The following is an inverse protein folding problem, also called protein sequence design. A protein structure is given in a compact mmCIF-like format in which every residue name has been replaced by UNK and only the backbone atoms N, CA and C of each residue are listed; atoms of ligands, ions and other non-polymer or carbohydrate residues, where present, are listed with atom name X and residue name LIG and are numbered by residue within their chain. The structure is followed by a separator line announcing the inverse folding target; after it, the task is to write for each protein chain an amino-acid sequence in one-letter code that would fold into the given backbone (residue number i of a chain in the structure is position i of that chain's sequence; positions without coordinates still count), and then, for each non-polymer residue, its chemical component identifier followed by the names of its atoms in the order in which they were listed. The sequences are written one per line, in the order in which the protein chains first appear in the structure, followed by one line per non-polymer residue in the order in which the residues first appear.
data_IF_960922763581
#
_entry.id   IF_960922763581
#
_cell.length_a   1.000
_cell.length_b   1.000
_cell.length_c   1.000
_cell.angle_alpha   90.00
_cell.angle_beta   90.00
_cell.angle_gamma   90.00
#
_symmetry.space_group_name_H-M   'P 1'
#
loop_
_entity.id
_entity.type
_entity.pdbx_description
1 polymer ?
#
# COMPACT_ATOMS: atom_id res chain seq x y z
N UNK A 1 33.33 15.91 40.71
CA UNK A 1 33.87 15.06 40.08
C UNK A 1 33.12 13.46 40.56
N UNK A 2 32.47 12.91 41.95
CA UNK A 2 32.09 11.22 41.96
C UNK A 2 30.44 11.46 41.81
N UNK A 3 30.08 12.64 41.43
CA UNK A 3 28.87 12.79 41.82
C UNK A 3 28.08 13.37 40.14
N UNK A 4 28.88 13.50 39.57
CA UNK A 4 28.83 14.05 38.28
C UNK A 4 28.86 12.76 37.08
N UNK A 5 29.87 12.32 37.45
CA UNK A 5 30.02 10.89 36.61
C UNK A 5 28.74 9.65 37.03
N UNK A 6 27.91 10.02 38.01
CA UNK A 6 26.78 9.07 37.97
C UNK A 6 25.70 9.68 37.53
N UNK A 7 25.74 10.73 37.27
CA UNK A 7 24.64 11.74 36.54
C UNK A 7 24.67 11.61 34.99
N UNK A 8 25.72 10.98 34.51
CA UNK A 8 26.14 10.86 33.05
C UNK A 8 26.15 9.69 32.55
N UNK A 9 26.13 8.57 33.70
CA UNK A 9 25.97 7.29 34.02
C UNK A 9 24.15 6.72 33.79
N UNK A 10 23.36 7.89 34.50
CA UNK A 10 21.49 7.63 34.40
C UNK A 10 21.17 8.38 32.88
N UNK A 11 21.63 8.74 32.12
CA UNK A 11 21.49 9.07 30.57
C UNK A 11 21.65 8.24 29.56
N UNK A 12 21.60 7.22 30.18
CA UNK A 12 22.25 5.77 29.36
C UNK A 12 21.31 4.55 29.17
N UNK A 13 19.80 4.96 29.73
CA UNK A 13 18.91 3.89 29.53
C UNK A 13 17.53 4.33 29.37
N UNK A 14 17.81 5.38 28.22
CA UNK A 14 16.10 5.52 27.20
C UNK A 14 15.52 4.51 26.70
N UNK A 15 15.32 3.58 27.42
CA UNK A 15 14.52 2.21 26.69
C UNK A 15 12.81 3.00 26.91
N UNK A 16 11.86 2.55 26.21
CA UNK A 16 10.53 3.20 26.04
C UNK A 16 10.41 2.04 26.86
N UNK A 17 9.51 2.99 28.41
CA UNK A 17 9.08 2.41 29.37
C UNK A 17 7.60 2.09 29.58
N UNK A 18 6.86 1.03 29.14
CA UNK A 18 5.59 0.97 29.54
C UNK A 18 4.64 0.10 30.57
N UNK A 19 3.87 1.13 30.88
CA UNK A 19 2.90 0.36 32.11
C UNK A 19 2.37 -0.37 31.62
N UNK A 20 1.96 -1.87 32.65
CA UNK A 20 1.38 -3.35 32.25
C UNK A 20 0.02 -2.99 31.97
N UNK A 21 -0.49 -1.68 32.66
CA UNK A 21 -1.83 -1.64 32.37
C UNK A 21 -2.52 -1.03 30.88
N UNK A 22 -1.17 -0.27 30.52
CA UNK A 22 -1.81 0.35 28.87
C UNK A 22 -1.64 -0.55 28.04
N UNK A 23 -0.67 -1.26 28.01
CA UNK A 23 -0.55 -2.74 27.21
C UNK A 23 -1.55 -3.67 26.87
N UNK A 24 -2.41 -3.86 28.34
CA UNK A 24 -3.30 -4.97 28.71
C UNK A 24 -4.40 -4.10 28.14
N UNK A 25 -4.69 -2.79 27.93
CA UNK A 25 -6.24 -2.13 27.50
C UNK A 25 -6.32 -2.25 25.91
N UNK A 26 -4.57 -1.92 25.53
CA UNK A 26 -4.57 -1.79 24.14
C UNK A 26 -5.15 -3.39 23.64
N UNK A 27 -4.39 -4.14 24.33
CA UNK A 27 -4.80 -5.81 23.38
C UNK A 27 -6.29 -5.86 23.81
N UNK A 28 -7.53 -5.71 24.97
CA UNK A 28 -8.59 -5.61 25.21
C UNK A 28 -9.17 -5.09 23.99
N UNK A 29 -9.34 -3.74 23.22
CA UNK A 29 -9.58 -2.74 22.60
C UNK A 29 -9.30 -3.44 21.22
N UNK A 30 -8.20 -4.50 21.05
CA UNK A 30 -7.85 -4.83 19.59
C UNK A 30 -8.43 -6.44 19.53
N UNK A 31 -8.44 -6.79 20.85
CA UNK A 31 -9.33 -8.43 20.78
C UNK A 31 -10.65 -8.72 20.40
N UNK A 32 -11.49 -6.80 20.98
CA UNK A 32 -13.27 -6.88 20.91
C UNK A 32 -13.09 -6.04 19.52
N UNK A 33 -12.40 -4.90 19.55
CA UNK A 33 -12.25 -3.88 18.36
C UNK A 33 -13.48 -4.85 17.14
N UNK A 34 -12.97 -5.69 16.31
CA UNK A 34 -13.33 -5.96 15.57
C UNK A 34 -15.42 -6.63 15.50
N UNK A 35 -15.60 -6.87 16.86
CA UNK A 35 -16.85 -7.24 16.77
C UNK A 35 -17.65 -6.02 17.32
N UNK A 36 -17.25 -5.17 17.81
CA UNK A 36 -17.85 -3.81 17.94
C UNK A 36 -18.03 -2.96 17.22
N UNK A 37 -17.41 -2.59 16.62
CA UNK A 37 -16.71 -2.15 14.70
C UNK A 37 -17.79 -2.72 13.74
N UNK A 38 -18.30 -4.18 14.11
CA UNK A 38 -19.35 -4.84 12.82
C UNK A 38 -20.26 -4.32 13.40
N UNK A 39 -20.98 -4.07 14.65
CA UNK A 39 -22.32 -3.75 14.91
C UNK A 39 -22.44 -2.56 14.57
N UNK A 40 -21.32 -0.81 14.92
CA UNK A 40 -21.13 0.22 15.02
C UNK A 40 -20.14 0.42 14.71
N UNK A 41 -19.90 1.49 13.62
CA UNK A 41 -19.12 1.85 12.81
C UNK A 41 -18.36 3.17 13.66
N UNK A 42 -18.56 3.63 14.63
CA UNK A 42 -18.46 4.77 15.31
C UNK A 42 -17.36 4.20 16.36
N UNK A 43 -17.04 3.14 16.59
CA UNK A 43 -16.27 2.42 17.38
C UNK A 43 -14.83 2.45 16.82
N UNK A 44 -15.03 2.19 15.20
CA UNK A 44 -13.62 2.25 14.44
C UNK A 44 -12.50 3.62 14.89
N UNK A 45 -12.62 4.44 14.95
CA UNK A 45 -11.98 5.41 15.21
C UNK A 45 -11.04 5.59 16.62
N UNK A 46 -11.72 4.81 17.68
CA UNK A 46 -11.11 4.80 18.43
C UNK A 46 -9.96 3.38 18.85
N UNK A 47 -10.27 2.01 17.79
CA UNK A 47 -9.29 1.18 17.47
C UNK A 47 -8.74 1.72 16.63
N UNK A 48 -8.41 2.44 15.56
CA UNK A 48 -7.25 3.46 15.16
C UNK A 48 -6.57 4.22 15.35
N UNK A 49 -6.58 4.53 16.27
CA UNK A 49 -6.39 5.69 17.51
C UNK A 49 -5.28 4.55 18.41
N UNK A 50 -5.64 3.56 18.63
CA UNK A 50 -5.06 2.50 19.16
C UNK A 50 -3.65 1.70 18.78
N UNK A 51 -3.93 1.67 17.50
CA UNK A 51 -3.19 0.47 16.17
C UNK A 51 -2.36 1.95 15.61
N UNK A 52 -2.44 3.37 15.46
CA UNK A 52 -1.48 4.89 15.53
C UNK A 52 -0.74 4.85 16.60
N UNK A 53 -1.27 4.69 17.99
CA UNK A 53 -0.65 4.56 19.06
C UNK A 53 0.78 3.54 18.97
N UNK A 54 0.10 2.25 19.39
CA UNK A 54 1.22 1.05 18.75
C UNK A 54 2.32 1.59 17.74
N UNK A 55 1.81 1.99 16.73
CA UNK A 55 2.91 2.13 15.56
C UNK A 55 4.04 3.26 16.08
N UNK A 56 3.59 4.13 16.75
CA UNK A 56 4.50 5.24 17.60
C UNK A 56 5.05 4.70 18.34
N UNK A 57 4.73 3.49 19.43
CA UNK A 57 5.54 3.16 20.16
C UNK A 57 6.71 1.75 19.19
N UNK A 58 6.42 1.47 18.52
CA UNK A 58 7.02 0.69 17.33
C UNK A 58 8.27 1.21 17.21
N UNK A 59 7.93 2.60 16.40
CA UNK A 59 8.83 3.48 15.97
C UNK A 59 10.13 3.74 17.04
N UNK A 60 9.55 4.19 18.33
CA UNK A 60 10.06 4.93 19.08
C UNK A 60 11.26 3.75 19.93
N UNK A 61 10.71 2.71 19.83
CA UNK A 61 11.66 1.62 20.60
C UNK A 61 12.30 0.63 19.25
N UNK A 62 12.32 0.61 18.34
CA UNK A 62 13.33 -0.24 16.99
C UNK A 62 14.15 1.20 16.27
N UNK A 63 13.37 2.09 16.26
CA UNK A 63 14.91 3.36 15.65
C UNK A 63 15.48 3.87 16.49
N UNK A 64 15.70 3.75 17.87
CA UNK A 64 16.36 3.78 18.31
C UNK A 64 17.18 2.94 18.41
N UNK A 65 18.58 2.76 17.65
CA UNK A 65 19.39 1.84 17.84
C UNK A 65 20.46 1.26 19.03
N UNK A 66 19.90 0.70 19.60
CA UNK A 66 21.11 0.05 21.03
C UNK A 66 21.02 -0.97 20.97
N UNK A 67 22.11 -1.61 20.19
CA UNK A 67 22.98 -2.61 19.27
C UNK A 67 22.10 -4.17 20.30
N UNK A 68 21.06 -4.53 19.69
CA UNK A 68 20.88 -6.07 20.67
C UNK A 68 22.14 -7.13 20.57
N UNK A 69 21.82 -7.72 21.79
CA UNK A 69 22.71 -9.13 21.58
C UNK A 69 21.75 -10.21 20.36
N UNK A 70 21.94 -10.77 20.07
CA UNK A 70 21.66 -11.80 19.06
C UNK A 70 20.69 -12.54 20.08
N UNK A 71 19.36 -12.70 19.55
CA UNK A 71 18.35 -13.57 20.55
C UNK A 71 19.62 -14.95 20.45
N UNK A 72 19.43 -15.58 22.06
CA UNK A 72 20.24 -16.86 21.58
C UNK A 72 18.78 -17.67 21.21
N UNK A 73 19.39 -18.97 19.88
CA UNK A 73 18.74 -19.78 19.68
C UNK A 73 18.79 -20.71 20.90
N UNK A 74 18.29 -21.04 21.60
CA UNK A 74 18.25 -22.64 22.41
C UNK A 74 17.68 -23.59 21.08
N UNK A 75 18.58 -24.36 20.78
CA UNK A 75 18.80 -25.91 19.96
C UNK A 75 18.41 -26.71 21.38
N UNK A 76 17.20 -27.23 21.55
CA UNK A 76 16.98 -28.50 22.31
C UNK A 76 17.48 -29.74 21.56
N UNK A 77 19.31 -29.95 21.56
CA UNK A 77 19.68 -31.48 21.64
C UNK A 77 18.59 -32.50 22.03
N UNK A 78 18.31 -33.17 21.28
CA UNK A 78 17.48 -34.59 21.28
C UNK A 78 18.25 -35.38 20.81
N UNK A 79 18.92 -36.38 22.20
CA UNK A 79 19.75 -37.83 22.41
C UNK A 79 19.40 -38.88 21.15
N UNK A 80 20.50 -39.57 20.83
CA UNK A 80 20.85 -40.01 19.99
C UNK A 80 19.88 -41.59 20.77
N UNK A 81 19.34 -42.49 19.64
CA UNK A 81 19.55 -43.93 19.65
C UNK A 81 19.79 -44.66 18.30
N UNK A 82 20.38 -45.31 18.19
CA UNK A 82 20.78 -45.88 17.21
C UNK A 82 19.98 -47.15 16.95
N UNK A 83 19.75 -47.13 15.52
CA UNK A 83 19.49 -48.99 15.17
C UNK A 83 19.46 -49.29 14.17
N UNK A 84 20.53 -50.02 13.56
CA UNK A 84 21.00 -50.59 11.71
C UNK A 84 19.75 -51.57 11.62
N UNK A 85 19.69 -52.06 10.56
CA UNK A 85 20.43 -52.44 9.13
C UNK A 85 19.45 -52.22 8.08
N UNK A 86 18.91 -52.09 6.59
CA UNK A 86 19.98 -52.94 5.93
C UNK A 86 19.53 -51.88 4.37
N UNK A 87 20.61 -52.64 2.98
CA UNK A 87 20.69 -52.34 2.22
C UNK A 87 19.88 -52.86 0.61
N UNK A 88 18.92 -51.92 -0.04
CA UNK A 88 19.17 -52.17 -1.41
C UNK A 88 18.64 -51.23 -2.16
N UNK A 89 19.92 -51.41 -3.31
CA UNK A 89 19.20 -50.18 -4.36
C UNK A 89 18.65 -50.68 -5.38
N UNK A 90 18.19 -49.44 -6.23
CA UNK A 90 17.47 -49.74 -7.91
C UNK A 90 17.27 -48.18 -8.04
N UNK A 91 17.24 -47.73 -9.10
CA UNK A 91 17.42 -46.49 -9.54
C UNK A 91 15.96 -45.84 -9.69
N UNK A 92 15.84 -44.62 -10.40
CA UNK A 92 15.43 -43.80 -11.03
C UNK A 92 15.32 -42.18 -10.58
N UNK A 93 15.56 -41.16 -11.63
CA UNK A 93 16.15 -39.94 -11.05
C UNK A 93 14.41 -38.69 -11.41
N UNK A 94 14.06 -38.71 -10.71
CA UNK A 94 12.78 -38.12 -10.69
C UNK A 94 12.13 -37.45 -9.40
N UNK A 95 12.83 -37.83 -8.15
CA UNK A 95 12.35 -37.06 -6.57
C UNK A 95 13.08 -35.72 -6.08
N UNK A 96 14.48 -35.91 -6.75
CA UNK A 96 15.14 -34.58 -6.40
C UNK A 96 14.53 -33.69 -6.41
N UNK A 97 13.45 -33.27 -6.94
CA UNK A 97 13.16 -31.20 -7.20
C UNK A 97 12.31 -31.11 -5.24
N UNK A 98 11.46 -32.29 -5.34
CA UNK A 98 10.51 -32.23 -4.28
C UNK A 98 11.06 -32.27 -2.69
N UNK A 99 12.09 -32.69 -2.79
CA UNK A 99 13.21 -32.23 -0.96
C UNK A 99 13.29 -31.17 -1.24
N UNK A 100 14.00 -31.05 -2.22
CA UNK A 100 14.70 -29.04 -2.12
C UNK A 100 13.82 -27.88 -1.50
N UNK A 101 12.46 -27.93 -2.09
CA UNK A 101 12.04 -26.89 -1.62
C UNK A 101 10.94 -26.82 -0.61
N UNK A 102 11.15 -27.87 0.51
CA UNK A 102 10.76 -28.11 1.74
C UNK A 102 11.84 -27.65 2.90
N UNK A 103 13.24 -27.39 2.05
CA UNK A 103 14.32 -26.85 3.35
C UNK A 103 14.54 -25.45 2.89
N UNK A 104 13.98 -24.84 1.77
CA UNK A 104 13.66 -23.49 2.04
C UNK A 104 12.52 -23.00 2.62
N UNK A 105 11.66 -24.05 3.03
CA UNK A 105 10.65 -22.97 3.77
C UNK A 105 10.89 -23.47 5.73
N UNK A 106 12.09 -22.96 5.98
CA UNK A 106 12.43 -23.01 7.46
C UNK A 106 12.63 -21.59 7.52
N UNK A 107 11.63 -20.22 7.36
CA UNK A 107 11.50 -19.02 8.09
C UNK A 107 11.35 -19.44 9.56
N UNK A 108 11.98 -19.04 10.56
CA UNK A 108 11.64 -19.55 11.90
C UNK A 108 10.31 -18.54 12.80
N UNK A 109 9.21 -19.39 12.39
CA UNK A 109 7.57 -19.09 13.10
C UNK A 109 8.05 -18.64 14.57
N UNK A 110 8.12 -17.41 14.41
CA UNK A 110 7.74 -16.55 16.33
C UNK A 110 6.60 -17.01 16.68
N UNK A 111 6.49 -18.16 17.44
CA UNK A 111 5.39 -18.48 17.93
C UNK A 111 5.00 -17.07 18.96
N UNK A 112 3.90 -16.63 18.60
CA UNK A 112 3.34 -15.66 19.29
C UNK A 112 3.07 -16.07 21.01
N UNK A 113 4.30 -15.40 21.86
CA UNK A 113 4.15 -16.12 23.21
C UNK A 113 2.31 -14.75 23.74
N UNK A 114 1.71 -15.70 24.43
CA UNK A 114 0.91 -14.34 24.83
C UNK A 114 0.90 -13.72 26.27
N UNK A 115 0.75 -12.25 25.60
CA UNK A 115 0.72 -10.98 26.60
C UNK A 115 0.46 -11.61 27.84
N UNK A 116 -0.36 -12.61 28.15
CA UNK A 116 -0.66 -13.09 29.94
C UNK A 116 0.73 -14.07 30.22
N UNK A 117 1.43 -14.20 29.74
CA UNK A 117 2.10 -15.19 29.94
C UNK A 117 3.93 -14.64 30.39
N UNK A 118 3.77 -13.14 29.02
CA UNK A 118 5.19 -12.43 29.20
C UNK A 118 4.87 -11.98 30.52
N UNK A 119 3.66 -11.22 31.16
CA UNK A 119 3.55 -10.93 32.23
C UNK A 119 3.68 -12.17 33.49
N UNK A 120 3.00 -13.22 33.58
CA UNK A 120 3.63 -14.07 34.34
C UNK A 120 4.74 -14.29 34.29
N UNK A 121 5.99 -13.92 33.51
CA UNK A 121 7.54 -14.15 33.22
C UNK A 121 7.85 -13.06 33.97
N UNK A 122 7.15 -11.76 34.12
CA UNK A 122 7.83 -10.30 34.48
C UNK A 122 7.24 -10.40 36.49
N UNK A 123 6.67 -11.62 36.43
CA UNK A 123 5.76 -11.24 38.04
C UNK A 123 7.21 -12.39 39.03
N UNK A 124 7.44 -13.67 38.22
CA UNK A 124 8.64 -14.29 38.62
C UNK A 124 9.61 -14.06 39.49
N UNK A 125 10.27 -12.88 39.35
CA UNK A 125 11.49 -12.51 39.78
C UNK A 125 10.98 -11.29 41.03
N UNK A 126 10.15 -10.02 41.35
CA UNK A 126 9.69 -8.83 42.03
C UNK A 126 8.63 -9.42 42.44
N UNK A 127 8.46 -8.92 44.27
CA UNK A 127 7.75 -9.04 45.06
C UNK A 127 6.46 -8.09 44.53
N UNK A 128 5.09 -8.72 44.61
CA UNK A 128 4.33 -7.97 44.25
C UNK A 128 4.20 -6.27 45.34
N UNK A 129 4.92 -5.36 45.21
CA UNK A 129 4.25 -4.00 45.69
C UNK A 129 2.99 -3.68 44.80
N UNK A 130 1.91 -3.22 45.64
CA UNK A 130 0.48 -2.80 45.56
C UNK A 130 0.36 -1.35 44.80
N UNK A 131 1.44 -0.83 45.19
CA UNK A 131 1.61 0.36 44.91
C UNK A 131 2.49 1.26 43.61
N UNK A 132 3.11 -0.05 42.99
CA UNK A 132 3.98 0.72 41.60
C UNK A 132 3.81 -0.46 40.65
N UNK A 133 3.06 -0.12 39.75
CA UNK A 133 2.60 -0.44 38.67
C UNK A 133 3.78 -1.52 37.94
N UNK A 134 3.60 -2.45 37.85
CA UNK A 134 4.95 -3.56 37.11
C UNK A 134 4.95 -2.33 35.54
N UNK A 135 6.09 -1.81 35.51
CA UNK A 135 6.71 -0.91 34.07
C UNK A 135 7.76 -2.26 33.44
N UNK A 136 6.70 -2.37 32.52
CA UNK A 136 7.55 -3.64 31.24
C UNK A 136 9.01 -2.40 30.79
N UNK A 137 10.35 -2.97 30.79
CA UNK A 137 11.27 -2.85 30.44
C UNK A 137 12.22 -3.38 29.28
N UNK A 138 12.97 -3.13 28.22
CA UNK A 138 13.46 -3.76 26.97
C UNK A 138 12.66 -4.85 26.69
N UNK A 139 13.50 -6.38 26.67
CA UNK A 139 13.02 -7.19 26.47
C UNK A 139 11.35 -7.49 26.05
N UNK A 140 11.30 -7.16 27.37
CA UNK A 140 9.68 -7.62 27.72
C UNK A 140 8.68 -6.68 26.69
N UNK A 141 8.95 -5.28 26.92
CA UNK A 141 8.19 -4.44 26.44
C UNK A 141 8.22 -4.65 24.81
N UNK A 142 9.75 -4.98 24.24
CA UNK A 142 9.58 -4.78 22.47
C UNK A 142 8.78 -6.45 22.16
N UNK A 143 8.96 -7.64 23.08
CA UNK A 143 7.88 -8.54 22.65
C UNK A 143 6.15 -8.09 23.18
N UNK A 144 5.69 -7.47 23.85
CA UNK A 144 4.47 -7.29 24.07
C UNK A 144 4.03 -6.02 22.75
N UNK A 145 5.39 -4.98 22.78
CA UNK A 145 4.48 -4.03 21.35
C UNK A 145 4.69 -4.63 20.07
N UNK A 146 5.81 -5.91 19.81
CA UNK A 146 5.49 -6.80 18.64
C UNK A 146 3.90 -7.39 18.72
N UNK A 147 3.42 -8.10 19.73
CA UNK A 147 2.62 -8.76 20.23
C UNK A 147 1.05 -7.81 19.56
N UNK A 148 1.27 -6.74 20.25
CA UNK A 148 0.32 -5.71 19.66
C UNK A 148 0.21 -5.42 18.31
N UNK A 149 1.65 -5.20 17.74
CA UNK A 149 1.42 -4.69 16.07
C UNK A 149 0.81 -5.66 15.12
N UNK A 150 1.25 -6.95 16.06
CA UNK A 150 0.90 -8.08 15.13
C UNK A 150 -0.98 -8.42 15.29
N UNK A 151 -1.37 -7.94 16.45
CA UNK A 151 -3.38 -8.09 16.77
C UNK A 151 -3.62 -6.87 15.75
N UNK A 152 -2.83 -5.73 15.78
CA UNK A 152 -3.33 -4.14 15.03
C UNK A 152 -3.87 -4.72 13.83
N UNK A 153 -2.25 -5.57 12.97
CA UNK A 153 -2.31 -6.53 11.51
C UNK A 153 -3.88 -6.89 11.00
N UNK A 154 -3.64 -7.84 12.30
CA UNK A 154 -5.02 -9.18 12.41
C UNK A 154 -6.45 -8.27 12.36
N UNK A 155 -6.39 -7.70 12.91
CA UNK A 155 -7.82 -6.73 13.21
C UNK A 155 -8.24 -6.04 11.70
N UNK A 156 -7.35 -5.32 10.96
CA UNK A 156 -7.58 -4.63 9.60
C UNK A 156 -7.45 -5.83 8.75
N UNK A 157 -6.90 -7.00 8.83
CA UNK A 157 -7.59 -8.40 8.13
C UNK A 157 -8.39 -8.78 8.28
N UNK A 158 -8.76 -9.53 9.32
CA UNK A 158 -10.18 -9.96 9.50
C UNK A 158 -11.17 -9.21 9.33
N UNK A 159 -11.41 -7.48 9.51
CA UNK A 159 -12.14 -6.78 9.19
C UNK A 159 -12.27 -6.89 7.75
N UNK A 160 -11.27 -7.53 7.00
CA UNK A 160 -11.70 -7.12 5.58
C UNK A 160 -12.26 -9.02 4.85
N UNK A 161 -11.47 -9.75 6.04
CA UNK A 161 -12.37 -11.37 5.68
C UNK A 161 -13.15 -11.70 6.23
N UNK A 162 -13.83 -11.28 7.02
CA UNK A 162 -15.04 -11.59 8.33
C UNK A 162 -16.39 -10.08 7.88
N UNK A 163 -16.07 -9.55 7.70
CA UNK A 163 -17.36 -8.01 7.62
C UNK A 163 -17.84 -8.33 6.48
N UNK A 164 -19.53 -8.67 7.12
CA UNK A 164 -20.60 -8.28 5.78
C UNK A 164 -20.46 -6.83 5.05
N UNK A 165 -20.96 -6.47 3.63
CA UNK A 165 -21.10 -5.39 3.19
C UNK A 165 -20.74 -4.33 3.72
N UNK A 166 -22.62 -4.07 4.62
CA UNK A 166 -22.46 -2.88 5.47
C UNK A 166 -21.41 -2.33 5.74
N UNK A 167 -20.76 -3.54 7.25
CA UNK A 167 -20.11 -3.13 8.32
C UNK A 167 -18.33 -3.07 7.50
N UNK A 168 -18.09 -3.25 6.76
CA UNK A 168 -17.20 -3.38 5.81
C UNK A 168 -17.36 -2.33 5.14
N UNK A 169 -18.13 -1.79 4.57
CA UNK A 169 -18.31 0.00 3.79
C UNK A 169 -18.33 0.76 5.32
N UNK A 170 -19.11 0.86 6.74
CA UNK A 170 -18.47 1.48 7.52
C UNK A 170 -17.11 1.60 7.74
N UNK A 171 -16.67 0.11 7.78
CA UNK A 171 -14.91 0.50 8.39
C UNK A 171 -14.21 1.11 7.23
N UNK A 172 -14.55 0.76 6.10
CA UNK A 172 -13.34 1.42 4.59
C UNK A 172 -13.64 3.09 5.05
N UNK A 173 -15.46 3.64 5.89
CA UNK A 173 -15.43 4.99 5.49
C UNK A 173 -14.83 5.48 6.72
N UNK A 174 -14.66 4.92 7.93
CA UNK A 174 -13.59 5.37 9.35
C UNK A 174 -12.20 5.87 8.60
N UNK A 175 -11.89 4.43 7.80
CA UNK A 175 -10.38 4.81 7.78
C UNK A 175 -10.09 5.31 6.56
N UNK A 176 -10.79 5.79 5.66
CA UNK A 176 -10.78 7.12 4.67
C UNK A 176 -10.34 8.27 5.26
N UNK A 177 -11.45 7.98 6.43
CA UNK A 177 -11.79 9.45 7.20
C UNK A 177 -10.45 9.87 8.19
N UNK A 178 -9.97 8.62 8.92
CA UNK A 178 -8.69 8.44 9.72
C UNK A 178 -7.59 8.64 9.12
N UNK A 179 -7.64 8.48 7.35
CA UNK A 179 -6.36 8.72 6.88
C UNK A 179 -6.48 10.30 6.15
N UNK A 180 -7.96 10.29 5.83
CA UNK A 180 -7.53 12.21 5.60
C UNK A 180 -7.34 13.33 6.51
N UNK A 181 -7.95 12.38 7.92
CA UNK A 181 -7.26 13.36 9.29
C UNK A 181 -5.87 13.13 9.22
N UNK A 182 -5.24 12.15 9.13
CA UNK A 182 -3.79 12.05 9.03
C UNK A 182 -2.72 12.61 8.37
N UNK A 183 -3.77 13.07 7.42
CA UNK A 183 -2.88 13.70 5.96
C UNK A 183 -3.08 14.96 6.17
N UNK A 184 -4.29 15.38 5.92
CA UNK A 184 -4.59 16.58 6.04
C UNK A 184 -5.13 17.28 7.15
N UNK A 185 -5.73 17.12 7.92
CA UNK A 185 -6.19 17.76 9.10
C UNK A 185 -4.26 17.91 9.63
N UNK A 186 -3.88 19.04 9.28
CA UNK A 186 -3.14 19.85 10.37
C UNK A 186 -3.21 21.27 10.66
N UNK A 187 -3.70 21.57 11.57
CA UNK A 187 -4.07 22.79 12.59
C UNK A 187 -5.37 23.18 11.99
N UNK A 188 -6.18 22.89 12.22
CA UNK A 188 -7.81 23.50 12.95
C UNK A 188 -8.26 22.68 14.06
N UNK A 189 -8.34 23.05 15.08
CA UNK A 189 -9.81 23.10 16.41
C UNK A 189 -9.71 21.57 17.03
N UNK A 190 -8.20 21.45 18.07
CA UNK A 190 -8.78 20.84 19.07
C UNK A 190 -9.06 21.71 20.62
N UNK A 191 -10.29 22.22 20.31
CA UNK A 191 -10.75 22.81 21.19
C UNK A 191 -11.19 21.15 22.61
N UNK A 192 -10.25 21.21 23.51
CA UNK A 192 -10.79 20.95 24.89
C UNK A 192 -11.93 19.53 24.88
N UNK A 193 -11.17 18.72 24.74
CA UNK A 193 -11.88 16.83 25.50
C UNK A 193 -11.03 15.99 25.19
N UNK A 194 -9.96 16.22 26.15
CA UNK A 194 -8.95 15.64 25.86
C UNK A 194 -8.76 14.46 27.45
N UNK A 195 -9.31 13.59 27.67
CA UNK A 195 -9.15 13.29 29.06
C UNK A 195 -7.70 12.47 29.07
N UNK A 196 -6.94 13.03 30.07
CA UNK A 196 -5.75 13.51 29.65
C UNK A 196 -4.81 11.69 30.16
N UNK A 197 -4.20 11.56 29.45
CA UNK A 197 -2.65 10.71 29.64
C UNK A 197 -1.82 11.31 29.91
N UNK A 198 -0.78 11.53 30.85
CA UNK A 198 -0.27 11.87 31.33
C UNK A 198 1.26 11.39 30.11
N UNK A 199 1.60 12.58 29.68
CA UNK A 199 2.89 12.26 29.02
C UNK A 199 2.63 13.07 27.49
N UNK A 200 2.81 14.34 27.95
CA UNK A 200 3.43 15.70 26.60
C UNK A 200 4.48 14.74 25.83
N UNK A 201 4.37 14.24 24.80
CA UNK A 201 5.27 13.83 23.66
C UNK A 201 5.30 14.80 22.80
N UNK A 202 5.83 15.77 23.39
CA UNK A 202 6.02 16.74 22.10
C UNK A 202 7.69 16.65 21.37
N UNK A 203 7.41 15.53 20.73
CA UNK A 203 8.61 15.00 20.19
C UNK A 203 8.16 14.09 18.38
N UNK A 204 6.44 14.15 18.35
CA UNK A 204 6.19 13.24 16.93
C UNK A 204 5.88 14.15 15.67
N UNK A 205 5.77 15.67 16.15
CA UNK A 205 5.43 16.13 14.99
C UNK A 205 6.23 16.57 13.38
N UNK A 206 7.60 15.57 13.73
CA UNK A 206 8.58 16.01 12.27
C UNK A 206 8.75 14.38 11.41
N UNK A 207 7.30 13.53 11.53
CA UNK A 207 7.10 12.43 10.60
C UNK A 207 5.52 12.02 10.32
N UNK A 208 4.91 12.52 9.39
CA UNK A 208 3.27 12.21 9.50
C UNK A 208 3.42 11.20 9.01
N UNK A 209 3.39 9.92 9.82
CA UNK A 209 2.91 8.78 9.48
C UNK A 209 1.81 8.56 8.43
N UNK A 210 2.01 8.04 7.32
CA UNK A 210 0.78 8.00 6.41
C UNK A 210 0.15 6.67 6.78
N UNK A 211 0.47 6.14 7.99
CA UNK A 211 -0.57 4.70 8.31
C UNK A 211 -1.53 4.35 7.72
N UNK A 212 -2.77 5.10 7.91
CA UNK A 212 -3.61 4.70 7.57
C UNK A 212 -3.88 4.77 5.84
N UNK A 213 -3.29 5.56 5.28
CA UNK A 213 -2.94 5.28 3.70
C UNK A 213 -2.72 3.74 3.57
N UNK A 214 -1.38 3.38 4.31
CA UNK A 214 -1.22 2.10 3.52
C UNK A 214 -2.07 0.86 3.81
N UNK A 215 -2.71 1.19 5.35
CA UNK A 215 -3.57 0.48 5.83
C UNK A 215 -5.09 0.21 4.89
N UNK A 216 -5.34 1.29 4.50
CA UNK A 216 -6.13 1.55 2.92
C UNK A 216 -6.32 1.02 1.70
N UNK A 217 -4.96 1.22 1.26
CA UNK A 217 -5.11 0.70 -0.02
C UNK A 217 -4.23 -1.32 0.64
N UNK A 218 -3.81 -1.38 1.32
CA UNK A 218 -3.74 -3.25 1.40
C UNK A 218 -5.16 -3.43 1.55
N UNK A 219 -5.88 -2.89 2.39
CA UNK A 219 -7.20 -3.78 2.80
C UNK A 219 -8.20 -3.58 1.57
N UNK A 220 -8.12 -2.68 0.81
CA UNK A 220 -8.93 -2.56 -0.93
C UNK A 220 -7.75 -3.80 -1.78
N UNK A 221 -6.63 -4.27 -1.94
CA UNK A 221 -5.90 -5.13 -2.30
C UNK A 221 -6.61 -6.15 -1.79
N UNK A 222 -6.58 -6.78 -0.48
CA UNK A 222 -7.09 -7.77 -0.06
C UNK A 222 -8.61 -7.78 -0.55
N UNK A 223 -9.31 -7.28 -0.69
CA UNK A 223 -10.79 -7.49 -0.64
C UNK A 223 -10.57 -7.81 -2.30
N UNK A 224 -10.47 -6.99 -3.15
CA UNK A 224 -9.65 -7.61 -4.78
C UNK A 224 -9.32 -9.18 -4.84
N UNK A 225 -7.79 -9.39 -3.94
CA UNK A 225 -7.74 -10.65 -4.51
C UNK A 225 -8.68 -11.78 -3.08
N UNK A 226 -8.99 -11.44 -2.38
CA UNK A 226 -10.37 -12.11 -2.17
C UNK A 226 -11.48 -12.90 -2.85
N UNK A 227 -11.27 -14.24 -3.28
CA UNK A 227 -12.35 -15.29 -3.64
C UNK A 227 -13.62 -15.48 -3.30
N UNK A 228 -13.38 -15.05 -1.75
CA UNK A 228 -14.41 -15.57 -1.31
C UNK A 228 -15.71 -14.59 -1.78
N UNK A 229 -15.76 -13.05 -1.54
CA UNK A 229 -16.21 -11.78 -1.71
C UNK A 229 -16.59 -11.54 -3.29
N UNK A 230 -17.92 -11.59 -3.37
CA UNK A 230 -18.30 -11.20 -4.80
C UNK A 230 -18.05 -9.87 -5.56
N UNK A 231 -18.32 -9.65 -6.79
CA UNK A 231 -17.92 -8.15 -7.51
C UNK A 231 -18.71 -7.28 -6.74
N UNK A 232 -19.79 -7.38 -6.64
CA UNK A 232 -20.24 -6.38 -5.93
C UNK A 232 -19.48 -5.21 -4.60
N UNK A 233 -19.41 -6.35 -3.76
CA UNK A 233 -18.41 -5.82 -2.84
C UNK A 233 -17.12 -5.13 -3.08
N UNK A 234 -16.30 -5.13 -4.11
CA UNK A 234 -15.11 -4.69 -4.86
C UNK A 234 -15.56 -3.49 -5.18
N UNK A 235 -16.85 -3.25 -5.70
CA UNK A 235 -17.46 -1.84 -6.83
C UNK A 235 -17.46 -1.55 -5.70
N UNK A 236 -18.65 -1.36 -4.68
CA UNK A 236 -18.60 -0.55 -3.28
C UNK A 236 -17.32 -0.15 -2.56
N UNK A 237 -16.66 -0.83 -2.91
CA UNK A 237 -15.63 -0.70 -1.72
C UNK A 237 -14.50 0.11 -2.61
N UNK A 238 -14.94 -0.03 -3.89
CA UNK A 238 -13.55 0.80 -4.52
C UNK A 238 -14.70 2.38 -4.87
N UNK A 239 -15.88 2.66 -4.90
CA UNK A 239 -16.10 3.84 -5.10
C UNK A 239 -16.15 4.38 -3.96
N UNK A 240 -15.34 4.45 -3.02
CA UNK A 240 -15.68 4.46 -1.63
C UNK A 240 -14.12 4.87 -1.17
N UNK A 241 -12.87 4.41 -1.46
CA UNK A 241 -11.55 4.12 -1.40
C UNK A 241 -10.70 5.13 -2.59
N UNK A 242 -11.24 4.88 -4.02
CA UNK A 242 -10.88 5.28 -5.12
C UNK A 242 -10.84 7.03 -4.46
N UNK A 243 -11.71 7.88 -4.39
CA UNK A 243 -11.47 9.30 -4.84
C UNK A 243 -10.71 9.77 -3.26
N UNK A 244 -10.09 9.23 -2.44
CA UNK A 244 -9.76 9.41 -1.30
C UNK A 244 -8.13 8.66 -1.58
N UNK A 245 -7.85 7.89 -2.69
CA UNK A 245 -6.22 7.72 -3.43
C UNK A 245 -5.94 8.68 -4.57
N UNK A 246 -7.26 9.34 -5.45
CA UNK A 246 -6.73 10.56 -5.90
C UNK A 246 -6.35 11.93 -5.30
N UNK A 247 -7.24 12.43 -3.66
CA UNK A 247 -6.64 13.02 -3.29
C UNK A 247 -5.54 12.75 -2.48
N UNK A 248 -5.12 11.89 -2.21
CA UNK A 248 -3.59 11.38 -1.38
C UNK A 248 -2.70 11.24 -2.78
N UNK A 249 -2.73 11.31 -3.95
CA UNK A 249 -2.15 11.19 -5.21
C UNK A 249 -1.79 12.74 -5.56
N UNK A 250 -2.38 13.51 -5.14
CA UNK A 250 -2.07 15.32 -5.25
C UNK A 250 -1.36 15.73 -3.58
N UNK A 251 -1.32 15.03 -2.71
CA UNK A 251 -0.62 15.27 -1.83
C UNK A 251 0.87 15.98 -1.95
N UNK A 252 0.86 17.12 -0.77
CA UNK A 252 2.09 17.82 -1.09
C UNK A 252 3.98 16.80 -0.72
N UNK A 253 3.36 15.80 -0.17
CA UNK A 253 4.77 14.70 0.09
C UNK A 253 4.66 13.85 -0.69
N UNK A 254 5.96 14.11 -1.32
CA UNK A 254 5.93 12.91 -2.84
C UNK A 254 5.79 11.70 -2.62
N UNK A 255 6.54 11.12 -1.30
CA UNK A 255 6.37 9.36 -0.65
C UNK A 255 4.83 8.90 -1.25
N UNK A 256 3.84 10.37 -0.22
CA UNK A 256 2.19 9.98 -0.18
C UNK A 256 1.81 9.76 -1.46
N UNK A 257 2.20 10.49 -2.48
CA UNK A 257 1.58 10.81 -3.60
C UNK A 257 2.23 9.66 -4.61
N UNK A 258 3.01 9.25 -4.65
CA UNK A 258 4.00 8.09 -5.37
C UNK A 258 3.24 7.07 -5.10
N UNK A 259 2.74 6.85 -3.56
CA UNK A 259 2.30 5.28 -2.89
C UNK A 259 0.48 5.46 -2.73
N UNK A 260 0.27 6.35 -3.38
CA UNK A 260 -0.90 6.47 -3.54
C UNK A 260 -1.50 6.16 -5.02
N UNK A 261 -0.60 6.81 -6.41
CA UNK A 261 -0.71 6.30 -7.34
C UNK A 261 -0.17 4.64 -7.74
N UNK A 262 0.68 3.87 -6.97
CA UNK A 262 1.13 2.49 -6.82
C UNK A 262 -0.17 2.04 -6.46
N UNK A 263 -0.82 2.22 -5.65
CA UNK A 263 -1.95 1.45 -5.05
C UNK A 263 -2.56 1.62 -6.42
N UNK A 264 -3.35 2.65 -6.70
CA UNK A 264 -3.84 2.75 -8.00
C UNK A 264 -3.33 1.86 -9.20
N UNK A 265 -2.32 1.57 -9.38
CA UNK A 265 -2.17 0.86 -10.41
C UNK A 265 -2.32 -0.90 -9.61
N UNK A 266 -1.40 -0.98 -8.41
CA UNK A 266 -1.58 -2.58 -8.36
C UNK A 266 -2.97 -3.04 -8.03
N UNK A 267 -4.16 -2.10 -7.55
CA UNK A 267 -5.33 -2.65 -7.24
C UNK A 267 -6.14 -2.90 -9.04
N UNK A 268 -5.36 -2.34 -10.00
CA UNK A 268 -6.22 -2.22 -11.40
C UNK A 268 -5.53 -3.20 -11.83
N UNK A 269 -4.16 -3.79 -11.51
CA UNK A 269 -3.55 -4.83 -11.97
C UNK A 269 -4.20 -5.98 -11.53
N UNK A 270 -4.61 -6.02 -10.28
CA UNK A 270 -5.09 -7.53 -9.61
C UNK A 270 -6.70 -8.04 -10.35
N UNK A 271 -7.62 -6.71 -10.35
CA UNK A 271 -8.80 -6.38 -10.73
C UNK A 271 -9.09 -7.28 -11.93
N UNK A 272 -7.98 -6.67 -12.63
CA UNK A 272 -8.04 -6.90 -14.24
C UNK A 272 -7.56 -7.96 -14.86
N UNK A 273 -6.56 -8.53 -13.87
CA UNK A 273 -5.60 -10.13 -13.95
C UNK A 273 -6.87 -11.52 -13.60
N UNK A 274 -7.65 -10.95 -12.83
CA UNK A 274 -8.41 -11.68 -11.79
C UNK A 274 -10.24 -12.09 -12.92
N UNK A 275 -10.62 -10.53 -13.02
CA UNK A 275 -12.04 -10.53 -13.84
C UNK A 275 -11.98 -9.89 -15.20
N UNK A 276 -13.03 -10.43 -15.99
CA UNK A 276 -12.88 -10.24 -17.18
C UNK A 276 -14.19 -9.58 -17.18
N UNK A 277 -14.08 -8.03 -17.66
CA UNK A 277 -15.81 -7.46 -17.97
C UNK A 277 -16.27 -8.26 -19.12
N UNK A 278 -17.78 -8.60 -18.35
CA UNK A 278 -18.75 -8.84 -19.20
C UNK A 278 -19.16 -8.09 -20.58
N UNK A 279 -19.82 -7.84 -21.85
CA UNK A 279 -20.20 -7.22 -22.58
C UNK A 279 -21.67 -6.38 -21.98
N UNK A 280 -21.47 -5.26 -22.45
CA UNK A 280 -23.00 -4.12 -21.83
C UNK A 280 -22.54 -3.76 -20.28
N UNK A 281 -21.57 -4.41 -19.79
CA UNK A 281 -21.02 -4.33 -18.00
C UNK A 281 -20.05 -3.10 -18.05
N UNK A 282 -20.20 -2.01 -18.26
CA UNK A 282 -18.83 -0.96 -17.83
C UNK A 282 -18.51 -0.66 -16.78
N UNK A 283 -17.76 -1.69 -16.19
CA UNK A 283 -17.17 -1.22 -14.81
C UNK A 283 -15.40 -0.43 -14.47
N UNK A 284 -14.88 -1.44 -15.90
CA UNK A 284 -13.73 -0.52 -15.99
C UNK A 284 -13.40 0.64 -16.22
N UNK A 285 -14.44 1.37 -16.86
CA UNK A 285 -14.52 2.83 -17.25
C UNK A 285 -14.29 3.36 -15.82
N UNK A 286 -15.01 3.00 -14.35
CA UNK A 286 -14.99 3.47 -13.32
C UNK A 286 -13.79 3.19 -12.71
N UNK A 287 -12.95 1.99 -13.01
CA UNK A 287 -12.06 1.31 -12.44
C UNK A 287 -10.98 2.22 -13.01
N UNK A 288 -10.89 3.60 -14.31
CA UNK A 288 -9.49 3.67 -14.79
C UNK A 288 -9.66 5.36 -14.27
N UNK A 289 -11.35 5.60 -13.74
CA UNK A 289 -10.97 6.91 -13.62
C UNK A 289 -10.65 8.02 -12.74
N UNK A 290 -9.98 7.23 -11.50
CA UNK A 290 -8.63 8.02 -11.40
C UNK A 290 -7.50 8.58 -11.49
N UNK A 291 -7.05 7.96 -12.35
CA UNK A 291 -6.51 8.54 -13.50
C UNK A 291 -6.82 9.60 -14.39
N UNK A 292 -7.77 9.47 -14.63
CA UNK A 292 -8.64 10.80 -15.50
C UNK A 292 -8.38 11.98 -14.20
N UNK A 293 -8.62 11.56 -13.46
CA UNK A 293 -8.90 12.47 -12.19
C UNK A 293 -8.00 13.32 -11.76
N UNK A 294 -6.57 12.35 -11.23
CA UNK A 294 -5.28 13.04 -10.75
C UNK A 294 -4.75 13.72 -12.07
N UNK A 295 -4.91 13.15 -13.26
CA UNK A 295 -4.26 14.63 -14.49
C UNK A 295 -4.57 15.58 -14.95
N UNK A 296 -5.85 15.56 -14.37
CA UNK A 296 -7.16 17.07 -14.44
C UNK A 296 -7.11 17.55 -13.44
N UNK A 297 -6.75 17.42 -12.23
CA UNK A 297 -6.32 18.57 -11.24
C UNK A 297 -5.18 19.08 -11.35
N UNK A 298 -5.21 20.38 -10.67
CA UNK A 298 -4.35 21.39 -10.90
C UNK A 298 -2.87 20.91 -9.94
N UNK A 299 -3.15 20.61 -8.97
CA UNK A 299 -2.15 20.02 -7.95
C UNK A 299 -1.23 18.67 -8.89
N UNK A 300 -1.86 18.09 -10.04
CA UNK A 300 -1.04 17.50 -10.63
C UNK A 300 0.49 18.07 -10.73
N UNK A 301 1.61 17.44 -10.16
CA UNK A 301 2.77 17.56 -10.62
C UNK A 301 3.68 17.11 -11.21
N UNK A 302 4.63 17.22 -12.27
CA UNK A 302 5.21 16.66 -13.50
C UNK A 302 5.92 15.32 -12.81
N UNK A 303 6.06 15.10 -11.43
CA UNK A 303 6.85 14.00 -11.50
C UNK A 303 5.48 12.75 -11.38
N UNK A 304 4.54 13.38 -10.89
CA UNK A 304 2.84 12.58 -10.42
C UNK A 304 2.65 11.93 -11.58
N UNK A 305 2.32 13.07 -12.83
CA UNK A 305 2.25 12.68 -13.95
C UNK A 305 2.60 11.50 -14.94
N UNK A 306 4.34 11.62 -14.82
CA UNK A 306 4.78 10.72 -15.60
C UNK A 306 4.80 9.12 -14.39
N UNK A 307 4.51 9.16 -13.43
CA UNK A 307 4.05 8.27 -12.62
C UNK A 307 3.47 7.29 -13.24
N UNK A 308 2.01 8.24 -13.55
CA UNK A 308 0.56 7.79 -13.89
C UNK A 308 0.81 7.65 -15.16
N UNK A 309 1.78 7.90 -16.23
CA UNK A 309 1.77 7.68 -17.67
C UNK A 309 2.53 6.55 -17.51
N UNK A 310 3.31 6.19 -16.50
CA UNK A 310 4.09 4.82 -16.34
C UNK A 310 3.62 3.56 -16.45
N UNK A 311 2.55 3.81 -14.95
CA UNK A 311 1.88 3.13 -14.65
C UNK A 311 0.47 2.85 -15.31
N UNK A 312 0.35 3.66 -16.26
CA UNK A 312 -0.59 3.35 -17.84
C UNK A 312 -0.18 2.47 -18.56
N UNK A 313 1.01 2.78 -19.03
CA UNK A 313 1.70 1.98 -20.26
C UNK A 313 2.06 0.40 -19.45
N UNK A 314 2.32 0.33 -18.59
CA UNK A 314 2.98 -0.58 -17.66
C UNK A 314 1.23 -1.45 -17.76
N UNK A 315 0.38 -0.69 -17.49
CA UNK A 315 -0.77 -1.86 -17.49
C UNK A 315 -1.38 -2.21 -18.74
N UNK A 316 -1.33 -0.91 -19.70
CA UNK A 316 -1.29 -1.56 -21.20
C UNK A 316 -0.79 -2.75 -21.60
N UNK A 317 0.80 -3.15 -21.14
CA UNK A 317 1.44 -3.96 -21.89
C UNK A 317 0.75 -5.29 -21.37
N UNK A 318 0.74 -5.31 -20.04
CA UNK A 318 0.32 -6.44 -19.27
C UNK A 318 -1.37 -6.90 -19.38
N UNK A 319 -2.48 -5.90 -19.65
CA UNK A 319 -3.55 -6.27 -19.77
C UNK A 319 -4.64 -5.59 -21.09
N UNK A 320 -4.09 -5.47 -21.51
CA UNK A 320 -4.63 -4.42 -22.94
C UNK A 320 -5.82 -5.33 -23.34
N UNK A 321 -5.97 -6.64 -23.62
CA UNK A 321 -7.01 -7.38 -24.10
C UNK A 321 -8.27 -7.47 -22.85
N UNK A 322 -8.25 -7.14 -21.65
CA UNK A 322 -8.71 -6.98 -20.41
C UNK A 322 -9.29 -5.60 -20.37
N UNK A 323 -8.76 -4.57 -20.79
CA UNK A 323 -8.65 -2.69 -20.38
C UNK A 323 -10.74 -2.73 -20.48
N UNK A 324 -11.12 -3.04 -21.85
CA UNK A 324 -12.20 -3.04 -22.44
C UNK A 324 -13.14 -1.54 -22.27
N UNK A 325 -13.59 -1.34 -21.38
CA UNK A 325 -14.42 -0.03 -21.39
C UNK A 325 -13.81 0.95 -20.51
N UNK A 326 -12.48 0.60 -20.23
CA UNK A 326 -11.82 1.43 -19.52
C UNK A 326 -10.42 2.13 -20.82
N UNK A 327 -10.77 1.70 -21.63
CA UNK A 327 -9.69 2.64 -22.56
C UNK A 327 -10.11 3.98 -22.88
N UNK A 328 -11.66 4.43 -22.78
CA UNK A 328 -12.20 5.52 -22.72
C UNK A 328 -11.61 6.54 -21.90
N UNK A 329 -11.95 6.48 -20.17
CA UNK A 329 -11.27 6.88 -19.35
C UNK A 329 -9.07 7.57 -19.49
N UNK A 330 -8.65 5.92 -20.12
CA UNK A 330 -7.36 6.04 -20.25
C UNK A 330 -6.72 7.55 -21.22
N UNK A 331 -7.68 7.48 -22.51
CA UNK A 331 -7.42 8.20 -22.90
C UNK A 331 -7.54 9.84 -22.93
N UNK A 332 -8.82 9.60 -21.90
CA UNK A 332 -8.71 11.30 -21.38
C UNK A 332 -7.95 11.60 -20.50
N UNK A 333 -7.58 10.69 -19.77
CA UNK A 333 -6.26 11.21 -19.03
C UNK A 333 -5.10 11.17 -20.17
N UNK A 334 -4.68 10.66 -20.56
CA UNK A 334 -3.44 10.39 -21.52
C UNK A 334 -3.33 12.34 -22.41
N UNK A 335 -5.10 12.76 -22.91
CA UNK A 335 -5.41 13.89 -23.18
C UNK A 335 -5.05 14.70 -22.41
N UNK A 336 -4.83 15.07 -21.50
CA UNK A 336 -4.56 16.02 -20.38
C UNK A 336 -2.80 15.68 -19.84
N UNK A 337 -2.35 15.44 -20.41
CA UNK A 337 -1.16 15.43 -20.23
C UNK A 337 -0.22 16.14 -20.97
N UNK A 338 0.56 17.35 -19.83
CA UNK A 338 1.21 18.56 -19.93
C UNK A 338 2.33 18.05 -20.92
N UNK A 339 2.63 18.87 -22.34
CA UNK A 339 3.85 18.35 -22.34
C UNK A 339 4.99 19.73 -21.93
N UNK A 340 5.93 19.11 -21.60
CA UNK A 340 6.84 19.79 -21.06
C UNK A 340 7.52 20.95 -21.94
N UNK A 341 7.37 20.85 -23.24
CA UNK A 341 7.64 22.05 -24.27
C UNK A 341 7.22 23.00 -23.88
N UNK A 342 6.49 23.53 -23.04
CA UNK A 342 5.79 24.93 -22.41
C UNK A 342 6.62 25.75 -21.81
N UNK A 343 8.42 25.54 -22.35
CA UNK A 343 9.09 26.86 -21.33
C UNK A 343 9.97 27.05 -22.92
N UNK A 344 9.58 28.16 -23.66
CA UNK A 344 10.36 28.32 -24.41
C UNK A 344 12.08 28.50 -24.80
N UNK A 345 12.40 28.55 -25.97
CA UNK A 345 13.02 29.24 -27.00
C UNK A 345 14.73 28.89 -26.65
N UNK A 346 14.98 28.26 -27.39
CA UNK A 346 16.64 28.24 -27.44
C UNK A 346 17.57 27.26 -27.83
N UNK A 347 17.82 26.64 -28.95
CA UNK A 347 18.71 25.69 -29.75
C UNK A 347 18.55 24.38 -30.06
N UNK A 348 17.25 24.62 -30.88
CA UNK A 348 16.50 23.68 -31.95
C UNK A 348 17.99 23.51 -33.21
N UNK A 349 19.13 23.12 -32.92
CA UNK A 349 20.39 22.99 -34.22
C UNK A 349 21.29 21.34 -33.66
N UNK A 350 20.94 20.77 -32.97
CA UNK A 350 21.72 19.90 -32.74
C UNK A 350 20.68 18.33 -32.15
N UNK A 351 20.24 17.84 -33.14
CA UNK A 351 19.89 16.13 -32.92
C UNK A 351 18.63 16.22 -32.18
N UNK A 352 17.95 15.73 -32.63
CA UNK A 352 17.61 15.02 -34.05
C UNK A 352 17.05 13.63 -33.42
N UNK A 353 17.31 12.74 -32.86
CA UNK A 353 16.99 11.13 -32.62
C UNK A 353 17.54 10.63 -31.11
N UNK A 354 17.42 11.43 -29.96
CA UNK A 354 17.91 10.64 -29.24
C UNK A 354 17.27 10.96 -28.01
N UNK A 355 16.13 11.73 -27.83
CA UNK A 355 15.24 12.41 -26.75
C UNK A 355 13.96 11.86 -27.25
N UNK A 356 13.14 10.68 -27.43
CA UNK A 356 11.94 10.59 -27.33
C UNK A 356 11.35 10.45 -26.02
N UNK A 357 10.66 12.28 -25.47
CA UNK A 357 10.29 12.59 -24.42
C UNK A 357 10.09 10.93 -23.23
N UNK A 358 10.56 11.51 -22.40
CA UNK A 358 10.32 10.13 -21.16
C UNK A 358 8.86 9.41 -20.94
N UNK A 359 8.29 10.70 -21.19
CA UNK A 359 6.60 10.44 -21.34
C UNK A 359 5.80 10.18 -22.76
N UNK A 360 6.76 10.43 -23.77
CA UNK A 360 5.96 10.14 -24.71
C UNK A 360 6.23 8.99 -25.73
N UNK A 361 6.94 8.14 -25.05
CA UNK A 361 7.14 6.63 -25.62
C UNK A 361 6.12 5.96 -25.26
N UNK A 362 5.70 5.93 -23.75
CA UNK A 362 4.53 5.01 -22.97
C UNK A 362 3.54 5.12 -23.73
N UNK A 363 3.08 6.16 -24.33
CA UNK A 363 2.42 7.11 -25.13
C UNK A 363 1.81 6.33 -26.24
N UNK A 364 2.66 6.11 -26.60
CA UNK A 364 2.91 5.76 -28.51
C UNK A 364 2.55 4.35 -28.12
N UNK A 365 3.43 3.46 -26.97
CA UNK A 365 3.16 2.19 -27.19
C UNK A 365 1.28 1.45 -27.02
N UNK A 366 0.90 2.54 -25.87
CA UNK A 366 -0.68 2.42 -25.54
C UNK A 366 -1.41 3.09 -26.91
N UNK A 367 -0.97 3.31 -27.64
CA UNK A 367 -1.48 3.99 -28.96
C UNK A 367 -1.73 2.89 -29.89
N UNK A 368 -0.90 2.56 -30.24
CA UNK A 368 -0.09 0.93 -30.49
C UNK A 368 -1.31 -0.49 -30.28
N UNK A 369 -0.75 -0.32 -28.84
CA UNK A 369 -2.07 -1.51 -28.58
C UNK A 369 -3.01 -1.35 -28.49
N UNK A 370 -4.27 -0.22 -28.41
CA UNK A 370 -5.47 -0.03 -28.91
C UNK A 370 -5.29 -0.24 -30.02
N UNK A 371 -5.31 0.31 -31.02
CA UNK A 371 -4.54 -0.19 -32.21
C UNK A 371 -4.86 -2.14 -32.85
N UNK A 372 -4.06 -2.68 -32.04
CA UNK A 372 -3.91 -3.91 -31.85
C UNK A 372 -5.58 -4.57 -31.62
N UNK A 373 -6.38 -3.58 -31.21
CA UNK A 373 -7.75 -4.49 -29.94
C UNK A 373 -8.28 -5.14 -31.35
N UNK A 374 -8.56 -6.51 -31.29
CA UNK A 374 -9.92 -7.09 -32.44
C UNK A 374 -11.42 -6.87 -31.98
N UNK A 375 -11.56 -6.22 -30.25
CA UNK A 375 -12.55 -6.36 -30.63
C UNK A 375 -13.75 -4.41 -30.96
N UNK A 376 -14.41 -5.30 -31.88
CA UNK A 376 -14.82 -3.55 -32.66
C UNK A 376 -15.56 -2.76 -31.35
N UNK A 377 -16.31 -3.57 -30.69
CA UNK A 377 -17.43 -3.07 -29.69
C UNK A 377 -16.45 -1.69 -28.92
N UNK A 378 -15.16 -2.32 -28.67
CA UNK A 378 -14.33 -1.76 -27.11
C UNK A 378 -13.98 -0.72 -28.55
N UNK A 379 -13.43 -0.71 -29.65
CA UNK A 379 -13.36 0.08 -30.35
C UNK A 379 -13.77 1.50 -30.79
N UNK A 380 -15.08 1.03 -30.94
CA UNK A 380 -16.51 2.17 -31.09
C UNK A 380 -16.61 2.82 -29.91
N UNK A 381 -16.47 2.36 -28.29
CA UNK A 381 -16.48 3.04 -27.52
C UNK A 381 -15.12 3.84 -27.29
N UNK A 382 -14.17 3.78 -27.25
CA UNK A 382 -13.22 4.34 -27.45
C UNK A 382 -12.77 5.28 -28.42
N UNK A 383 -13.36 4.98 -29.62
CA UNK A 383 -12.91 5.55 -30.85
C UNK A 383 -12.42 7.30 -30.80
N UNK A 384 -13.82 7.84 -30.44
CA UNK A 384 -13.62 9.41 -30.45
C UNK A 384 -12.59 9.98 -29.41
N UNK A 385 -12.25 9.17 -28.30
CA UNK A 385 -11.28 10.05 -26.78
C UNK A 385 -9.98 9.71 -27.82
N UNK A 386 -9.69 8.53 -28.37
CA UNK A 386 -8.33 7.64 -29.03
C UNK A 386 -8.25 9.10 -30.24
N UNK A 387 -9.00 9.10 -31.19
CA UNK A 387 -8.99 10.48 -32.32
C UNK A 387 -8.78 11.38 -31.57
N UNK A 388 -9.23 12.16 -30.21
CA UNK A 388 -8.82 13.65 -29.84
C UNK A 388 -7.36 13.57 -29.21
N UNK A 389 -7.06 12.75 -28.37
CA UNK A 389 -5.94 12.06 -28.05
C UNK A 389 -4.60 12.35 -28.58
N UNK A 390 -4.77 11.59 -29.75
CA UNK A 390 -3.81 11.26 -30.86
C UNK A 390 -3.54 12.76 -31.64
N UNK A 391 -5.06 13.39 -31.71
CA UNK A 391 -4.72 14.86 -32.26
C UNK A 391 -4.02 15.56 -31.84
N UNK A 392 -4.03 15.72 -30.11
CA UNK A 392 -3.03 16.27 -29.49
C UNK A 392 -1.26 16.39 -29.54
N UNK A 393 -1.47 15.26 -29.38
CA UNK A 393 -0.08 14.24 -29.36
C UNK A 393 1.09 14.73 -31.19
N UNK A 394 -0.39 14.87 -32.25
CA UNK A 394 0.11 14.79 -33.61
C UNK A 394 0.26 16.53 -33.70
N UNK A 395 -0.47 16.89 -33.41
CA UNK A 395 -0.48 19.05 -33.20
C UNK A 395 0.45 19.23 -32.61
N UNK A 396 0.80 19.28 -31.60
CA UNK A 396 1.97 18.93 -30.81
C UNK A 396 3.60 19.03 -31.05
N UNK A 397 3.62 18.06 -32.12
CA UNK A 397 5.13 17.15 -32.70
C UNK A 397 4.96 17.98 -34.10
N UNK A 398 4.33 19.33 -34.16
CA UNK A 398 5.02 20.02 -35.58
C UNK A 398 5.05 18.62 -36.71
N UNK A 399 3.92 19.36 -37.47
CA UNK A 399 4.44 18.36 -38.95
C UNK A 399 5.54 17.41 -39.23
N UNK A 400 5.03 16.22 -38.84
CA UNK A 400 5.74 15.33 -39.57
C UNK A 400 5.53 14.16 -38.19
N UNK A 401 4.60 13.01 -38.83
CA UNK A 401 4.77 11.21 -38.37
C UNK A 401 4.84 10.68 -39.27
N UNK A 402 5.63 9.78 -39.58
CA UNK A 402 5.99 8.06 -39.78
C UNK A 402 5.29 7.32 -38.86
N UNK A 403 3.76 6.48 -39.20
CA UNK A 403 3.28 5.05 -38.72
C UNK A 403 4.00 4.31 -39.21
N UNK A 404 4.92 3.23 -38.93
CA UNK A 404 5.40 1.92 -39.54
C UNK A 404 4.45 1.44 -39.23
N UNK A 405 3.95 0.54 -40.27
CA UNK A 405 2.57 -0.70 -40.01
C UNK A 405 3.81 -2.27 -39.92
N UNK A 406 3.45 -2.76 -39.52
CA UNK A 406 3.78 -4.53 -38.98
C UNK A 406 4.04 -5.15 -40.73
N UNK A 407 4.07 -4.34 -41.64
CA UNK A 407 4.30 -4.98 -42.97
C UNK A 407 5.26 -4.29 -43.59
N UNK A 408 6.20 -3.02 -43.41
CA UNK A 408 6.91 -1.80 -43.76
C UNK A 408 6.11 -0.83 -45.04
N UNK A 409 4.56 -1.07 -44.93
CA UNK A 409 4.35 0.01 -45.74
C UNK A 409 3.67 1.22 -44.60
N UNK A 410 3.94 2.22 -44.90
CA UNK A 410 3.49 3.27 -44.40
C UNK A 410 1.75 3.18 -44.90
N UNK A 411 1.38 3.11 -43.49
CA UNK A 411 -0.41 2.85 -43.84
C UNK A 411 -0.54 4.48 -43.16
N UNK A 412 -1.28 5.31 -43.94
CA UNK A 412 -1.70 6.72 -44.19
C UNK A 412 -0.73 7.62 -44.19
N UNK A 413 -0.60 8.58 -45.11
CA UNK A 413 -0.40 9.73 -45.27
C UNK A 413 -1.80 10.83 -45.19
N UNK A 414 -1.62 10.94 -43.85
CA UNK A 414 -3.01 11.72 -43.33
C UNK A 414 -1.81 13.49 -43.36
N UNK A 415 -2.64 13.81 -44.53
CA UNK A 415 -2.32 15.06 -45.05
C UNK A 415 -3.31 16.07 -44.36
N UNK A 416 -3.13 16.35 -43.06
CA UNK A 416 -4.18 17.54 -42.34
C UNK A 416 -3.90 18.74 -43.11
N UNK A 417 -4.78 19.30 -44.62
CA UNK A 417 -4.56 20.62 -44.62
C UNK A 417 -5.38 21.32 -43.63
N UNK A 418 -4.83 22.54 -42.92
CA UNK A 418 -6.02 23.26 -42.34
C UNK A 418 -6.29 24.10 -43.02
#
# INVERSE_FOLDING_TARGET
QKVEQKLEQMGKAQGVCLHTAHVLCMDAVLAVGLEMGSHNPDCWPHVFRVCEYISTLEHAHFSNGTSQPPVTITQAQQGAVALQDEIQATDSPQELILEQEAALRNNPVIQPVSIQDLIKESSKGRAFDFRGGSLMTGSNAAKAILTLSNQADRVFEDAVDKLNLIALGGFLYQLKKASQSQLFQSITDTVDYSLAMPGEIKSTQERRSALHLFRLGGAMLRIVRSRKRPLLHLMRCWHLVAPHLVEAACHKETHVSRKAVSFIHDILTEVLTVWSEPSHFHFNEALFRPFERIMQLELCDEDVQDQVVTSIGELVEVCSTRIQSGWRPLFSALETVRSSSSKSEVKEYLVGEYLMGKCQAPVFDVFEAFLNTDNIQVFANAATSYIICLMKFVKGLGKTLFFKGKNGQILCHMRIHV
#
